data_IF_447059912761
#
_entry.id   IF_447059912761
#
_cell.length_a   1.000
_cell.length_b   1.000
_cell.length_c   1.000
_cell.angle_alpha   90.00
_cell.angle_beta   90.00
_cell.angle_gamma   90.00
#
_symmetry.space_group_name_H-M   'P 1'
#
loop_
_entity.id
_entity.type
_entity.pdbx_description
1 polymer ?
#
# COMPACT_ATOMS: atom_id res chain seq x y z
N UNK A 1 -10.34 0.66 5.65
CA UNK A 1 -10.51 0.39 4.87
C UNK A 1 -9.62 0.18 3.48
N UNK A 2 -9.15 -0.58 3.25
CA UNK A 2 -7.95 0.00 2.05
C UNK A 2 -8.46 0.22 0.50
N UNK A 3 -9.24 -0.06 0.22
CA UNK A 3 -9.95 -0.48 -0.87
C UNK A 3 -10.08 1.13 -1.76
N UNK A 4 -11.05 2.20 -0.57
CA UNK A 4 -11.05 3.45 -1.06
C UNK A 4 -9.89 4.50 -1.36
N UNK A 5 -8.84 4.28 -0.60
CA UNK A 5 -7.91 5.01 -1.18
C UNK A 5 -6.91 4.55 -2.30
N UNK A 6 -6.89 3.36 -2.26
CA UNK A 6 -6.38 2.68 -3.51
C UNK A 6 -6.86 2.38 -4.67
N UNK A 7 -8.31 2.44 -4.72
CA UNK A 7 -9.21 2.99 -5.80
C UNK A 7 -8.90 4.54 -6.42
N UNK A 8 -9.11 5.31 -5.10
CA UNK A 8 -8.44 7.04 -5.65
C UNK A 8 -7.17 7.23 -6.58
N UNK A 9 -6.16 6.54 -6.06
CA UNK A 9 -4.88 6.21 -6.73
C UNK A 9 -4.81 5.91 -7.92
N UNK A 10 -5.66 4.42 -8.33
CA UNK A 10 -6.07 3.88 -9.09
C UNK A 10 -6.49 5.49 -10.32
N UNK A 11 -7.52 5.51 -9.97
CA UNK A 11 -8.04 6.87 -11.28
C UNK A 11 -7.38 7.62 -10.97
N UNK A 12 -6.33 8.37 -10.23
CA UNK A 12 -5.12 9.14 -11.04
C UNK A 12 -4.36 8.70 -11.61
N UNK A 13 -3.94 7.73 -11.32
CA UNK A 13 -2.93 6.75 -11.93
C UNK A 13 -3.97 6.60 -13.92
N UNK A 14 -5.00 6.54 -14.04
CA UNK A 14 -5.86 6.24 -15.36
C UNK A 14 -6.29 7.27 -15.92
N UNK A 15 -6.31 8.35 -15.35
CA UNK A 15 -7.36 9.48 -15.59
C UNK A 15 -6.48 10.20 -16.46
N UNK A 16 -5.44 11.07 -15.44
CA UNK A 16 -4.38 11.63 -15.61
C UNK A 16 -3.24 11.01 -16.40
N UNK A 17 -3.10 11.80 -17.62
CA UNK A 17 -1.70 11.73 -18.39
C UNK A 17 -0.88 11.43 -18.37
N UNK A 18 -0.60 12.85 -16.85
CA UNK A 18 0.89 13.12 -16.19
C UNK A 18 1.43 11.64 -14.98
N UNK A 19 0.67 10.81 -14.88
CA UNK A 19 0.42 9.78 -13.83
C UNK A 19 0.42 8.35 -14.21
N UNK A 20 0.56 8.33 -15.70
CA UNK A 20 0.64 7.34 -16.41
C UNK A 20 2.25 6.57 -15.90
N UNK A 21 1.84 4.87 -15.87
CA UNK A 21 2.53 4.33 -14.86
C UNK A 21 3.00 4.77 -13.80
N UNK A 22 2.63 5.89 -12.93
CA UNK A 22 3.41 5.87 -11.77
C UNK A 22 2.78 5.14 -10.97
N UNK A 23 3.41 4.49 -9.31
CA UNK A 23 3.25 3.57 -8.70
C UNK A 23 2.80 4.17 -7.48
N UNK A 24 2.71 3.59 -6.67
CA UNK A 24 1.26 3.70 -5.38
C UNK A 24 2.39 3.23 -4.27
N UNK A 25 2.59 4.22 -3.14
CA UNK A 25 2.99 3.82 -1.79
C UNK A 25 2.12 4.33 -0.82
N UNK A 26 1.70 2.76 -0.27
CA UNK A 26 0.52 3.02 0.94
C UNK A 26 1.58 3.12 2.39
N UNK A 27 0.96 4.12 3.07
CA UNK A 27 1.86 3.65 4.24
C UNK A 27 0.47 3.62 5.32
N UNK A 28 0.45 2.49 6.44
CA UNK A 28 -0.43 2.05 7.00
C UNK A 28 -0.36 1.65 8.01
N UNK A 29 -0.82 1.00 9.29
CA UNK A 29 -0.37 0.42 10.32
C UNK A 29 -0.84 -1.29 10.05
N UNK A 30 -1.70 -1.05 8.87
CA UNK A 30 -2.04 -2.82 8.24
C UNK A 30 -2.86 -3.33 8.89
N UNK A 31 -3.39 -2.28 9.28
CA UNK A 31 -5.48 -3.21 10.04
C UNK A 31 -6.07 -2.74 8.99
N UNK A 32 -6.65 -3.25 7.84
CA UNK A 32 -7.55 -3.35 7.35
C UNK A 32 -8.14 -4.05 5.91
N UNK A 33 -9.08 -5.04 5.81
CA UNK A 33 -8.83 -6.13 4.68
C UNK A 33 -9.73 -5.60 3.62
N UNK A 34 -9.54 -6.20 2.24
CA UNK A 34 -10.29 -6.08 1.35
C UNK A 34 -10.83 -7.21 0.89
N UNK A 35 -12.24 -6.53 -0.08
CA UNK A 35 -12.62 -7.79 -0.64
C UNK A 35 -12.31 -8.64 -1.55
N UNK A 36 -12.17 -10.30 -1.53
CA UNK A 36 -12.01 -10.67 -2.82
C UNK A 36 -12.41 -9.96 -4.60
N UNK A 37 -13.42 -9.57 -4.38
CA UNK A 37 -13.98 -9.03 -5.53
C UNK A 37 -13.25 -7.50 -6.21
N UNK A 38 -12.83 -6.94 -5.39
CA UNK A 38 -12.25 -5.82 -5.44
C UNK A 38 -10.77 -6.17 -5.96
N UNK A 39 -10.63 -7.39 -4.79
CA UNK A 39 -8.95 -7.96 -5.14
C UNK A 39 -8.78 -8.09 -6.35
N UNK A 40 -9.52 -8.76 -6.69
CA UNK A 40 -9.08 -9.12 -8.29
C UNK A 40 -9.37 -7.95 -9.17
N UNK A 41 -10.21 -7.39 -9.36
CA UNK A 41 -10.05 -5.94 -10.42
C UNK A 41 -8.93 -5.31 -9.59
N UNK A 42 -8.70 -5.29 -8.99
CA UNK A 42 -7.64 -4.48 -8.61
C UNK A 42 -6.29 -4.91 -9.18
N UNK A 43 -5.93 -5.84 -8.99
CA UNK A 43 -4.92 -6.29 -9.40
C UNK A 43 -4.09 -6.72 -10.91
N UNK A 44 -5.58 -6.72 -11.41
CA UNK A 44 -5.87 -6.76 -12.68
C UNK A 44 -5.49 -5.22 -13.43
N UNK A 45 -5.84 -4.37 -12.92
CA UNK A 45 -5.91 -3.17 -13.04
C UNK A 45 -4.24 -2.63 -13.23
N UNK A 46 -3.57 -3.26 -12.20
CA UNK A 46 -2.36 -2.97 -11.90
C UNK A 46 -1.78 -3.90 -12.85
N UNK A 47 -1.90 -4.88 -13.48
CA UNK A 47 -1.19 -5.22 -15.07
C UNK A 47 -1.32 -4.65 -15.66
N UNK A 48 -2.45 -4.67 -15.97
CA UNK A 48 -2.87 -3.98 -17.52
C UNK A 48 -2.57 -2.13 -17.67
N UNK A 49 -2.61 -1.19 -16.31
CA UNK A 49 -1.98 0.06 -16.53
C UNK A 49 -0.10 0.09 -15.75
N UNK A 50 0.35 -0.90 -15.81
CA UNK A 50 1.80 -1.11 -15.35
C UNK A 50 2.21 -0.38 -14.21
N UNK A 51 0.81 -0.70 -13.33
CA UNK A 51 1.40 0.34 -11.81
C UNK A 51 2.16 -0.70 -10.99
N UNK A 52 2.76 -0.73 -9.94
CA UNK A 52 3.10 -0.82 -8.86
C UNK A 52 2.61 -0.11 -7.30
N UNK A 53 2.71 -1.39 -6.34
CA UNK A 53 2.46 -1.25 -5.26
C UNK A 53 3.32 -1.47 -3.81
N UNK A 54 3.74 -0.51 -3.11
CA UNK A 54 4.75 -0.45 -2.46
C UNK A 54 4.23 0.11 -0.78
N UNK A 55 3.93 -1.22 -0.02
CA UNK A 55 3.36 -0.72 1.76
C UNK A 55 4.34 -0.49 2.67
N UNK A 56 4.28 0.71 3.20
CA UNK A 56 5.12 0.74 3.94
C UNK A 56 4.51 0.48 5.47
N UNK A 57 4.62 -0.95 6.23
CA UNK A 57 3.49 -1.12 7.40
C UNK A 57 4.12 -0.66 9.01
N UNK A 58 3.56 0.29 9.74
CA UNK A 58 4.42 0.69 10.64
C UNK A 58 3.66 -0.41 11.74
N UNK A 59 3.27 -1.37 11.84
CA UNK A 59 2.65 -2.21 12.63
C UNK A 59 3.47 -3.76 12.48
N UNK A 60 3.48 -5.11 12.74
CA UNK A 60 3.62 -6.02 12.95
C UNK A 60 2.70 -6.85 11.97
N UNK A 61 1.77 -6.16 11.31
CA UNK A 61 0.60 -7.02 10.72
C UNK A 61 -0.09 -6.64 9.21
N UNK A 62 0.47 -7.26 8.40
CA UNK A 62 0.82 -6.59 6.78
C UNK A 62 -0.50 -7.85 6.15
N UNK A 63 -1.03 -9.07 6.17
CA UNK A 63 -1.48 -9.89 5.60
C UNK A 63 -2.46 -9.64 4.48
N UNK A 64 -3.42 -8.43 4.88
CA UNK A 64 -4.44 -7.75 4.00
C UNK A 64 -3.35 -7.02 3.21
N UNK A 65 -2.10 -6.31 3.04
CA UNK A 65 -1.06 -5.72 2.24
C UNK A 65 -0.19 -6.31 1.46
N UNK A 66 -0.09 -7.76 1.79
CA UNK A 66 0.30 -8.81 1.06
C UNK A 66 -0.06 -9.17 0.06
N UNK A 67 -1.40 -8.99 0.07
CA UNK A 67 -2.23 -9.52 -1.05
C UNK A 67 -2.71 -8.55 -2.10
N UNK A 68 -2.29 -7.57 -2.37
CA UNK A 68 -2.65 -6.41 -3.33
C UNK A 68 -1.06 -5.66 -3.58
N UNK A 69 0.01 -5.71 -2.78
CA UNK A 69 1.27 -5.29 -3.04
C UNK A 69 2.37 -5.65 -3.45
N UNK A 70 3.10 -5.16 -4.30
CA UNK A 70 4.44 -5.70 -5.01
C UNK A 70 5.61 -6.23 -3.80
N UNK A 71 5.61 -5.19 -2.99
CA UNK A 71 6.61 -5.47 -1.63
C UNK A 71 5.83 -4.81 -0.52
N UNK A 72 5.78 -5.32 0.41
CA UNK A 72 5.89 -5.14 1.61
C UNK A 72 7.04 -4.91 2.75
N UNK A 73 6.73 -3.68 3.28
CA UNK A 73 8.32 -2.76 4.25
C UNK A 73 7.77 -2.65 5.43
N UNK A 74 8.08 -3.31 6.44
CA UNK A 74 8.09 -3.21 8.07
C UNK A 74 8.95 -1.84 8.36
N UNK A 75 8.55 -0.78 9.33
CA UNK A 75 9.28 -0.01 9.41
C UNK A 75 10.63 -0.38 10.71
N UNK A 76 9.58 -1.72 11.25
CA UNK A 76 11.11 -2.12 12.31
C UNK A 76 12.13 -2.78 11.66
N UNK A 77 11.87 -3.36 10.50
CA UNK A 77 12.57 -3.78 9.82
C UNK A 77 14.01 -3.38 9.10
N UNK A 78 13.64 -1.39 9.17
CA UNK A 78 14.11 -0.08 8.67
C UNK A 78 14.81 0.56 9.80
N UNK A 79 14.12 0.75 10.55
CA UNK A 79 14.61 0.89 12.03
C UNK A 79 15.66 0.30 13.24
N UNK A 80 16.43 0.34 12.85
CA UNK A 80 17.36 -0.44 13.82
C UNK A 80 18.12 0.90 15.18
N UNK A 81 17.09 1.97 15.04
CA UNK A 81 17.28 3.17 15.99
C UNK A 81 15.64 2.69 16.69
N UNK A 82 16.12 2.60 18.33
CA UNK A 82 15.26 2.14 19.19
C UNK A 82 14.29 3.41 19.41
N UNK A 83 15.18 5.08 19.25
CA UNK A 83 14.48 5.89 19.27
C UNK A 83 13.36 6.37 18.34
N UNK A 84 13.75 5.93 17.13
CA UNK A 84 12.75 6.54 16.45
C UNK A 84 11.49 5.51 16.55
N UNK A 85 11.62 4.25 16.70
CA UNK A 85 10.54 4.07 17.50
C UNK A 85 9.57 4.08 18.37
N UNK A 86 10.68 4.44 19.02
CA UNK A 86 9.90 4.85 20.25
C UNK A 86 9.14 6.47 20.39
N UNK A 87 9.66 7.22 19.28
CA UNK A 87 8.92 8.45 18.91
C UNK A 87 7.68 8.08 17.93
N UNK A 88 7.60 6.87 17.31
CA UNK A 88 6.39 6.77 16.50
C UNK A 88 5.42 5.58 17.36
N UNK A 89 5.57 5.56 18.14
CA UNK A 89 4.64 4.80 19.17
C UNK A 89 3.90 5.67 20.36
N UNK A 90 4.59 7.31 20.57
CA UNK A 90 4.02 7.98 21.39
C UNK A 90 3.19 9.17 20.64
N UNK A 91 3.02 9.01 19.62
CA UNK A 91 1.71 9.69 18.86
C UNK A 91 0.29 9.50 19.07
#
# INVERSE_FOLDING_TARGET
NFEAPLSAAQDIITEDKEFKQADIILISDGSCDVGDDWLKIFNQSRKDQEFHVISVVISAYSESCDKFSDKVVHINDITNDDKALQAMFSI
#
